data_IF_760271105706
#
_entry.id   IF_760271105706
#
_cell.length_a   1.000
_cell.length_b   1.000
_cell.length_c   1.000
_cell.angle_alpha   90.00
_cell.angle_beta   90.00
_cell.angle_gamma   90.00
#
_symmetry.space_group_name_H-M   'P 1'
#
loop_
_entity.id
_entity.type
_entity.pdbx_description
1 polymer ?
#
# COMPACT_ATOMS: atom_id res chain seq x y z
N UNK A 1 47.72 -4.92 -7.19
CA UNK A 1 47.32 -4.33 -5.63
C UNK A 1 46.19 -3.37 -6.24
N UNK A 2 44.82 -4.00 -6.09
CA UNK A 2 43.87 -3.36 -6.04
C UNK A 2 43.44 -2.14 -5.24
N UNK A 3 43.18 -0.71 -5.08
CA UNK A 3 43.13 0.12 -3.73
C UNK A 3 41.84 -0.21 -3.19
N UNK A 4 41.83 -0.41 -1.74
CA UNK A 4 41.18 -0.57 -0.79
C UNK A 4 39.75 0.30 -1.47
N UNK A 5 38.41 0.06 -1.49
CA UNK A 5 37.22 0.53 -1.58
C UNK A 5 36.73 1.45 -0.84
N UNK A 6 36.56 3.07 -0.87
CA UNK A 6 36.50 4.00 -0.25
C UNK A 6 34.79 3.78 0.37
N UNK A 7 34.19 3.35 1.30
CA UNK A 7 32.63 3.70 1.68
C UNK A 7 32.34 5.26 1.40
N UNK A 8 31.34 5.47 1.04
CA UNK A 8 30.64 6.80 0.72
C UNK A 8 30.15 7.02 2.10
N UNK A 9 30.39 8.26 2.74
CA UNK A 9 29.76 8.68 3.54
C UNK A 9 28.15 8.89 3.67
N UNK A 10 27.75 7.98 4.68
CA UNK A 10 26.25 8.20 4.28
C UNK A 10 25.48 9.72 4.43
N UNK A 11 24.72 9.84 3.67
CA UNK A 11 23.68 10.86 3.69
C UNK A 11 23.56 11.45 4.89
N UNK A 12 24.40 12.37 5.34
CA UNK A 12 23.70 13.02 6.92
C UNK A 12 22.42 13.65 6.39
N UNK A 13 20.95 13.23 6.87
CA UNK A 13 20.12 13.64 7.53
C UNK A 13 20.43 14.75 8.47
N UNK A 14 20.96 16.15 8.21
CA UNK A 14 20.52 17.18 8.74
C UNK A 14 19.35 17.24 8.85
N UNK A 15 18.75 17.71 10.09
CA UNK A 15 17.44 17.82 10.56
C UNK A 15 17.33 19.09 10.46
N UNK A 16 16.97 19.49 9.27
CA UNK A 16 16.43 20.92 8.83
C UNK A 16 15.38 21.23 9.73
N UNK A 17 15.32 21.68 10.79
CA UNK A 17 13.75 22.56 11.49
C UNK A 17 12.93 23.20 10.38
N UNK A 18 12.34 22.80 10.66
CA UNK A 18 11.31 23.10 9.27
C UNK A 18 10.80 24.55 10.08
N UNK A 19 11.25 25.63 9.53
CA UNK A 19 10.15 27.37 10.11
C UNK A 19 9.27 26.37 9.77
N UNK A 20 8.38 26.71 10.58
CA UNK A 20 6.65 26.66 10.71
C UNK A 20 6.68 27.83 10.15
N UNK A 21 6.37 27.82 8.54
CA UNK A 21 5.78 28.91 8.30
C UNK A 21 4.36 29.38 9.13
N UNK A 22 4.72 31.27 9.70
CA UNK A 22 3.75 31.56 10.79
C UNK A 22 2.65 32.12 9.64
N UNK A 23 2.21 31.39 9.10
CA UNK A 23 0.40 32.03 8.14
C UNK A 23 -0.31 30.61 8.73
N UNK A 24 -0.23 29.86 7.93
CA UNK A 24 -0.94 28.50 8.33
C UNK A 24 -1.50 28.04 10.10
N UNK A 25 -1.08 28.28 11.04
CA UNK A 25 -1.22 28.47 11.91
C UNK A 25 -2.45 29.27 12.45
N UNK A 26 -2.73 30.11 12.45
CA UNK A 26 -3.82 31.23 12.17
C UNK A 26 -4.95 30.64 11.67
N UNK A 27 -5.13 30.14 10.17
CA UNK A 27 -6.10 29.93 9.72
C UNK A 27 -6.58 28.22 9.74
N UNK A 28 -5.79 27.74 11.05
CA UNK A 28 -6.40 27.00 11.49
C UNK A 28 -7.24 26.68 13.06
N UNK A 29 -7.04 28.29 13.00
CA UNK A 29 -7.46 28.39 14.81
C UNK A 29 -8.57 28.54 14.66
N UNK A 30 -9.53 27.63 15.06
CA UNK A 30 -10.82 28.04 14.63
C UNK A 30 -11.40 28.53 16.27
N UNK A 31 -12.24 30.21 15.90
CA UNK A 31 -12.31 31.04 16.96
C UNK A 31 -13.35 30.36 17.95
N UNK A 32 -14.38 29.74 17.43
CA UNK A 32 -15.68 29.47 18.32
C UNK A 32 -15.28 27.85 18.70
N UNK A 33 -15.89 27.04 19.27
CA UNK A 33 -15.83 25.29 19.53
C UNK A 33 -17.26 25.01 20.23
N UNK A 34 -17.97 24.63 19.42
CA UNK A 34 -19.58 24.65 19.67
C UNK A 34 -19.63 22.71 20.50
N UNK A 35 -19.63 22.70 21.39
CA UNK A 35 -19.97 21.43 22.38
C UNK A 35 -21.16 20.38 22.31
N UNK A 36 -21.31 19.94 21.04
CA UNK A 36 -22.80 18.62 21.05
C UNK A 36 -22.52 18.04 21.75
N UNK A 37 -23.71 17.44 22.78
CA UNK A 37 -23.24 16.32 24.24
C UNK A 37 -23.48 14.85 22.81
N UNK A 38 -24.81 15.16 21.34
CA UNK A 38 -25.52 14.25 21.01
C UNK A 38 -24.21 13.71 19.91
N UNK A 39 -23.56 14.37 19.26
CA UNK A 39 -22.23 13.83 18.61
C UNK A 39 -21.11 13.70 19.56
N UNK A 40 -20.41 14.22 20.65
CA UNK A 40 -19.66 13.37 21.86
C UNK A 40 -20.48 11.97 22.02
N UNK A 41 -21.57 12.01 22.50
CA UNK A 41 -21.90 10.70 22.72
C UNK A 41 -21.68 9.43 21.45
N UNK A 42 -22.23 9.66 20.12
CA UNK A 42 -21.44 8.92 19.37
C UNK A 42 -20.02 8.95 18.91
N UNK A 43 -19.57 9.98 18.86
CA UNK A 43 -17.60 9.82 19.03
C UNK A 43 -17.42 8.69 20.29
N UNK A 44 -18.42 8.76 21.42
CA UNK A 44 -17.34 7.56 22.78
C UNK A 44 -17.96 6.43 22.27
N UNK A 45 -19.40 5.95 21.43
CA UNK A 45 -19.90 4.71 21.04
C UNK A 45 -19.47 4.35 19.71
N UNK A 46 -19.96 5.15 18.99
CA UNK A 46 -19.15 4.67 17.41
C UNK A 46 -17.61 4.64 17.14
N UNK A 47 -17.06 4.23 18.07
CA UNK A 47 -15.04 3.47 17.18
C UNK A 47 -16.05 2.76 16.45
N UNK A 48 -16.45 1.83 16.08
CA UNK A 48 -16.75 1.04 14.62
C UNK A 48 -16.68 1.88 13.89
N UNK A 49 -17.88 2.48 13.88
CA UNK A 49 -18.19 3.48 12.83
C UNK A 49 -17.08 4.47 12.36
N UNK A 50 -16.49 4.90 12.98
CA UNK A 50 -15.22 5.25 12.35
C UNK A 50 -14.08 5.05 12.48
N UNK A 51 -13.87 3.36 12.87
CA UNK A 51 -12.43 2.92 11.78
C UNK A 51 -13.06 2.45 10.65
N UNK A 52 -14.05 2.22 10.66
CA UNK A 52 -14.93 1.88 9.11
C UNK A 52 -14.95 2.81 8.22
N UNK A 53 -15.53 4.06 8.70
CA UNK A 53 -15.23 5.50 7.93
C UNK A 53 -13.68 5.56 7.63
N UNK A 54 -12.67 5.42 8.56
CA UNK A 54 -11.15 5.66 8.25
C UNK A 54 -10.37 4.79 6.95
N UNK A 55 -11.16 3.40 7.13
CA UNK A 55 -10.67 2.56 6.36
C UNK A 55 -11.48 3.04 4.84
N UNK A 56 -12.86 3.23 4.52
CA UNK A 56 -13.36 4.12 3.17
C UNK A 56 -12.66 5.06 2.98
N UNK A 57 -12.73 5.72 3.93
CA UNK A 57 -11.39 7.30 3.38
C UNK A 57 -10.34 6.89 2.75
N UNK A 58 -9.26 5.97 3.58
CA UNK A 58 -7.71 5.74 2.80
C UNK A 58 -8.81 5.23 1.43
N UNK A 59 -9.29 4.14 1.86
CA UNK A 59 -9.82 3.56 0.07
C UNK A 59 -9.88 4.37 -1.54
N UNK A 60 -10.63 4.95 -0.36
CA UNK A 60 -11.38 6.34 -1.28
C UNK A 60 -10.26 7.40 -2.36
N UNK A 61 -9.40 7.63 -1.16
CA UNK A 61 -8.38 8.35 -1.51
C UNK A 61 -7.17 7.62 -2.10
N UNK A 62 -6.78 6.32 -1.75
CA UNK A 62 -6.20 5.78 -2.82
C UNK A 62 -6.67 5.09 -4.30
N UNK A 63 -7.87 4.87 -4.71
CA UNK A 63 -8.90 5.05 -5.75
C UNK A 63 -8.93 6.45 -6.63
N UNK A 64 -8.78 7.25 -5.86
CA UNK A 64 -9.07 9.07 -6.21
C UNK A 64 -7.19 9.25 -6.98
N UNK A 65 -6.35 8.70 -6.47
CA UNK A 65 -5.04 8.68 -6.91
C UNK A 65 -4.78 7.85 -7.99
N UNK A 66 -4.97 6.87 -7.72
CA UNK A 66 -5.14 5.72 -8.48
C UNK A 66 -5.71 6.23 -10.13
N UNK A 67 -6.74 6.94 -10.01
CA UNK A 67 -7.20 7.91 -11.16
C UNK A 67 -6.38 8.58 -11.58
N UNK A 68 -5.66 9.78 -10.88
CA UNK A 68 -4.93 10.51 -11.20
C UNK A 68 -4.15 10.27 -12.33
N UNK A 69 -3.33 9.09 -11.46
CA UNK A 69 -1.79 8.67 -11.93
C UNK A 69 -2.09 7.79 -13.26
N UNK A 70 -3.45 7.22 -13.15
CA UNK A 70 -3.76 6.59 -15.12
C UNK A 70 -3.87 7.57 -16.47
N UNK A 71 -4.67 8.82 -15.80
CA UNK A 71 -4.79 10.12 -16.21
C UNK A 71 -3.94 10.74 -16.90
N UNK A 72 -2.72 11.19 -15.85
CA UNK A 72 -1.31 11.67 -16.24
C UNK A 72 -0.53 10.77 -16.79
N UNK A 73 -0.78 9.39 -16.50
CA UNK A 73 0.22 8.30 -17.50
C UNK A 73 -0.31 8.43 -18.97
N UNK A 74 -1.78 8.36 -19.12
CA UNK A 74 -2.29 8.53 -20.29
C UNK A 74 -1.78 9.95 -21.29
N UNK A 75 -1.52 10.75 -20.13
CA UNK A 75 -1.54 12.03 -20.97
C UNK A 75 0.06 12.40 -21.37
N UNK A 76 0.99 11.56 -20.58
CA UNK A 76 2.20 11.59 -20.70
C UNK A 76 2.63 10.64 -22.44
N UNK A 77 1.73 9.62 -22.21
CA UNK A 77 2.12 9.11 -23.63
C UNK A 77 1.44 9.51 -24.71
N UNK A 78 0.32 9.97 -24.32
CA UNK A 78 -0.21 10.98 -25.30
C UNK A 78 0.53 12.35 -26.26
N UNK A 79 1.46 13.22 -25.49
CA UNK A 79 2.56 13.80 -25.23
C UNK A 79 4.16 13.21 -26.07
N UNK A 80 4.17 11.80 -25.60
CA UNK A 80 5.46 11.31 -25.75
C UNK A 80 5.31 10.95 -27.24
N UNK A 81 3.86 10.62 -27.31
CA UNK A 81 3.30 10.20 -28.99
C UNK A 81 3.95 11.43 -29.96
N UNK A 82 3.04 12.85 -29.65
CA UNK A 82 3.15 13.86 -30.56
C UNK A 82 4.79 14.05 -30.20
N UNK A 83 5.41 14.44 -29.24
CA UNK A 83 6.88 14.55 -29.72
C UNK A 83 7.47 13.89 -30.87
N UNK A 84 7.37 12.27 -30.63
CA UNK A 84 7.71 11.24 -31.36
C UNK A 84 7.13 11.73 -33.19
N UNK A 85 5.81 12.19 -33.18
CA UNK A 85 5.46 12.41 -34.62
C UNK A 85 6.28 13.61 -34.90
N UNK A 86 6.39 14.39 -34.49
CA UNK A 86 6.98 15.94 -34.67
C UNK A 86 8.52 16.17 -35.14
N UNK A 87 9.13 14.92 -33.77
CA UNK A 87 10.50 14.87 -34.38
C UNK A 87 10.43 13.88 -35.98
N UNK A 88 9.85 13.00 -35.93
CA UNK A 88 9.69 12.23 -37.25
C UNK A 88 9.07 13.18 -38.34
N UNK A 89 8.54 13.71 -38.36
CA UNK A 89 7.89 14.91 -39.97
C UNK A 89 9.04 15.84 -39.97
N UNK A 90 9.94 16.47 -38.87
CA UNK A 90 10.72 16.93 -38.75
C UNK A 90 12.40 16.18 -39.76
N UNK A 91 12.39 15.08 -39.19
CA UNK A 91 13.48 13.82 -39.74
C UNK A 91 13.27 14.15 -41.38
N UNK A 92 11.46 13.78 -42.00
CA UNK A 92 11.21 13.29 -43.04
C UNK A 92 11.80 14.79 -43.98
N UNK A 93 11.07 15.38 -43.54
CA UNK A 93 11.27 16.97 -43.95
C UNK A 93 12.64 17.23 -44.29
N UNK A 94 13.60 17.27 -43.51
CA UNK A 94 14.75 17.33 -43.76
C UNK A 94 15.80 16.09 -44.56
N UNK A 95 15.20 14.99 -44.57
CA UNK A 95 15.61 14.20 -45.72
C UNK A 95 15.02 14.53 -46.98
N UNK A 96 13.91 15.11 -47.22
CA UNK A 96 13.38 15.45 -48.74
C UNK A 96 14.23 17.20 -48.72
N UNK A 97 14.43 17.52 -48.00
CA UNK A 97 15.55 18.84 -48.61
C UNK A 97 13.80 19.85 -48.83
N UNK A 98 13.18 20.00 -48.02
CA UNK A 98 11.66 20.61 -47.97
C UNK A 98 12.20 21.59 -46.43
N UNK A 99 13.16 22.10 -46.31
CA UNK A 99 13.46 23.38 -45.29
C UNK A 99 13.13 24.60 -45.85
N UNK A 100 11.92 24.57 -45.69
CA UNK A 100 11.18 25.41 -46.94
C UNK A 100 10.93 26.58 -45.01
N UNK A 101 11.72 27.56 -44.83
CA UNK A 101 11.64 29.09 -44.48
C UNK A 101 10.40 29.63 -44.74
N UNK A 102 9.33 29.06 -44.86
CA UNK A 102 7.79 29.49 -44.77
C UNK A 102 6.74 29.25 -43.94
N UNK A 103 6.96 30.52 -42.68
CA UNK A 103 5.67 31.09 -42.10
C UNK A 103 4.24 30.18 -42.14
N UNK A 104 4.81 29.33 -41.93
CA UNK A 104 3.29 28.46 -41.61
C UNK A 104 3.08 28.15 -40.08
N UNK A 105 2.69 29.15 -39.34
CA UNK A 105 1.96 29.07 -38.03
C UNK A 105 0.79 28.16 -38.17
N UNK A 106 1.27 26.89 -37.60
CA UNK A 106 0.69 25.66 -37.72
C UNK A 106 -0.12 26.00 -35.72
N UNK A 107 -1.12 26.80 -36.60
CA UNK A 107 -2.15 26.73 -35.46
C UNK A 107 -2.41 25.66 -34.41
N UNK A 108 -1.55 25.60 -33.30
CA UNK A 108 -1.58 24.67 -32.29
C UNK A 108 -3.10 24.87 -31.53
N UNK A 109 -4.14 25.02 -32.64
CA UNK A 109 -5.65 25.09 -31.85
C UNK A 109 -6.05 23.28 -30.84
N UNK A 110 -5.45 23.73 -29.86
CA UNK A 110 -6.27 23.32 -29.07
C UNK A 110 -7.17 22.98 -28.46
N UNK A 111 -8.24 22.11 -28.95
CA UNK A 111 -9.04 21.75 -29.15
C UNK A 111 -9.77 21.23 -27.65
N UNK A 112 -9.57 22.26 -26.83
CA UNK A 112 -9.90 21.27 -25.04
C UNK A 112 -11.11 19.98 -25.35
N UNK A 113 -10.59 18.94 -25.53
CA UNK A 113 -11.81 17.94 -25.28
C UNK A 113 -11.81 17.92 -23.89
N UNK A 114 -12.74 18.37 -22.96
CA UNK A 114 -13.69 18.42 -21.96
C UNK A 114 -13.98 16.81 -22.01
N UNK A 115 -12.86 15.72 -21.71
CA UNK A 115 -13.41 14.11 -21.38
C UNK A 115 -14.97 14.11 -20.43
N UNK A 116 -15.81 14.82 -20.29
CA UNK A 116 -16.83 14.28 -20.06
C UNK A 116 -17.38 12.61 -20.09
N UNK A 117 -16.42 11.68 -19.42
CA UNK A 117 -16.87 10.14 -19.12
C UNK A 117 -18.52 9.98 -18.96
N UNK A 118 -19.24 9.74 -19.75
CA UNK A 118 -20.22 9.73 -20.25
C UNK A 118 -20.25 7.79 -20.11
N UNK A 119 -20.60 6.94 -19.07
CA UNK A 119 -20.61 5.68 -19.02
C UNK A 119 -21.79 4.77 -20.13
N UNK A 120 -21.26 5.01 -20.97
CA UNK A 120 -21.74 4.17 -22.04
C UNK A 120 -22.02 3.34 -21.56
N UNK A 121 -23.00 2.82 -20.70
CA UNK A 121 -23.58 1.28 -20.05
C UNK A 121 -23.68 0.15 -21.84
N UNK A 122 -22.87 -0.55 -21.75
CA UNK A 122 -22.84 -1.35 -22.68
C UNK A 122 -24.20 -2.19 -22.94
N UNK A 123 -25.00 -1.66 -23.20
CA UNK A 123 -26.49 -2.54 -23.39
C UNK A 123 -25.98 -3.91 -24.08
N UNK A 124 -25.94 -5.21 -23.54
CA UNK A 124 -25.38 -6.65 -23.95
C UNK A 124 -26.76 -6.84 -24.61
N UNK A 125 -26.01 -7.03 -26.07
CA UNK A 125 -27.22 -8.09 -27.03
C UNK A 125 -25.44 -9.15 -26.82
N UNK A 126 -26.35 -10.80 -26.31
CA UNK A 126 -25.58 -11.54 -26.02
C UNK A 126 -25.01 -11.98 -27.46
N UNK A 127 -24.05 -11.72 -28.00
CA UNK A 127 -23.08 -12.24 -28.62
C UNK A 127 -22.49 -13.46 -28.32
N UNK A 128 -22.61 -14.86 -28.82
CA UNK A 128 -22.23 -15.83 -28.82
C UNK A 128 -20.57 -15.58 -29.75
N UNK A 129 -19.65 -15.05 -29.88
CA UNK A 129 -19.32 -14.53 -30.53
C UNK A 129 -17.78 -15.59 -30.69
N UNK A 130 -17.64 -16.30 -31.96
CA UNK A 130 -16.79 -17.66 -32.15
C UNK A 130 -15.83 -17.08 -32.76
N UNK A 131 -14.66 -16.62 -31.85
CA UNK A 131 -13.59 -15.67 -32.33
C UNK A 131 -12.66 -16.96 -33.22
N UNK A 132 -12.30 -17.49 -34.41
CA UNK A 132 -11.17 -18.29 -35.06
C UNK A 132 -9.93 -17.45 -35.09
N UNK A 133 -9.08 -17.79 -34.24
CA UNK A 133 -7.56 -17.51 -34.54
C UNK A 133 -7.03 -18.63 -34.93
N UNK A 134 -6.16 -18.09 -36.40
CA UNK A 134 -5.83 -18.94 -36.92
C UNK A 134 -4.10 -18.69 -36.74
N UNK A 135 -3.08 -19.02 -35.91
CA UNK A 135 -1.94 -19.52 -35.80
C UNK A 135 -1.33 -20.74 -37.26
N UNK A 136 -0.48 -20.00 -37.92
CA UNK A 136 -0.65 -21.41 -39.27
C UNK A 136 -0.20 -22.77 -38.68
N UNK A 137 0.49 -23.11 -37.32
CA UNK A 137 0.50 -24.33 -37.00
C UNK A 137 0.24 -24.76 -36.04
N UNK A 138 -0.53 -24.81 -34.88
CA UNK A 138 -1.78 -24.69 -34.03
C UNK A 138 -3.47 -24.14 -34.07
N UNK A 139 -4.29 -24.84 -33.95
CA UNK A 139 -5.75 -24.66 -33.85
C UNK A 139 -6.23 -24.93 -32.42
N UNK A 140 -6.64 -23.43 -31.89
CA UNK A 140 -7.09 -23.87 -30.59
C UNK A 140 -8.20 -22.96 -30.16
N UNK A 141 -9.65 -23.65 -30.15
CA UNK A 141 -11.11 -23.04 -29.56
C UNK A 141 -11.20 -22.84 -28.54
N UNK A 142 -11.38 -21.38 -28.50
CA UNK A 142 -11.58 -21.34 -26.66
C UNK A 142 -13.07 -20.57 -26.40
N UNK A 143 -14.63 -21.66 -26.14
CA UNK A 143 -15.24 -21.07 -25.87
C UNK A 143 -15.72 -21.09 -24.34
N UNK A 144 -16.50 -19.57 -24.75
CA UNK A 144 -16.90 -19.48 -22.92
C UNK A 144 -18.40 -19.11 -23.04
N UNK A 145 -18.45 -19.91 -22.12
CA UNK A 145 -19.75 -19.76 -21.48
C UNK A 145 -20.16 -19.47 -19.83
N UNK A 146 -20.88 -18.54 -19.56
CA UNK A 146 -21.19 -18.16 -18.30
C UNK A 146 -21.78 -19.40 -17.53
N UNK A 147 -20.97 -19.36 -15.82
CA UNK A 147 -21.53 -20.30 -15.29
C UNK A 147 -22.79 -19.60 -14.55
N UNK A 148 -23.67 -20.50 -14.21
CA UNK A 148 -24.90 -19.86 -13.68
C UNK A 148 -25.20 -20.14 -12.15
N UNK A 149 -24.67 -19.25 -11.36
CA UNK A 149 -24.52 -19.25 -10.16
C UNK A 149 -25.75 -19.81 -9.03
N UNK A 150 -26.85 -19.93 -9.58
CA UNK A 150 -28.08 -20.65 -8.88
C UNK A 150 -27.88 -21.73 -8.93
N UNK A 151 -28.32 -22.55 -7.31
CA UNK A 151 -28.48 -23.90 -6.73
C UNK A 151 -27.39 -24.58 -6.71
N UNK A 152 -26.28 -24.66 -5.30
CA UNK A 152 -26.29 -26.07 -4.57
C UNK A 152 -26.11 -25.20 -3.11
N UNK A 153 -27.48 -25.14 -2.22
CA UNK A 153 -27.32 -24.70 -1.40
C UNK A 153 -26.69 -26.14 -0.20
N UNK A 154 -25.95 -26.83 -0.03
CA UNK A 154 -25.85 -27.36 0.62
C UNK A 154 -24.75 -27.54 2.59
N UNK A 155 -25.47 -27.36 3.75
CA UNK A 155 -25.21 -27.39 4.91
C UNK A 155 -23.82 -27.59 5.08
N UNK A 156 -23.07 -26.88 5.82
CA UNK A 156 -22.45 -27.15 7.09
C UNK A 156 -22.58 -25.98 8.09
N UNK A 157 -23.66 -26.31 9.58
CA UNK A 157 -23.38 -25.91 10.65
C UNK A 157 -22.12 -26.05 11.29
N UNK A 158 -21.77 -25.68 11.97
CA UNK A 158 -20.97 -25.29 13.47
C UNK A 158 -20.88 -24.23 14.31
N UNK A 159 -22.21 -24.14 14.94
CA UNK A 159 -22.00 -23.31 16.13
C UNK A 159 -20.83 -23.92 16.99
N UNK A 160 -20.08 -23.44 18.05
CA UNK A 160 -20.46 -22.38 18.96
C UNK A 160 -19.10 -21.74 19.27
N UNK A 161 -19.12 -21.11 20.77
CA UNK A 161 -18.23 -20.97 21.22
C UNK A 161 -17.50 -19.67 21.84
N UNK A 162 -18.44 -18.36 22.29
CA UNK A 162 -18.31 -17.83 23.15
C UNK A 162 -17.61 -17.68 24.28
N UNK A 163 -16.24 -17.44 24.76
CA UNK A 163 -15.78 -17.19 26.17
C UNK A 163 -14.79 -16.01 26.52
N UNK A 164 -15.60 -14.91 27.14
CA UNK A 164 -14.72 -13.83 27.66
C UNK A 164 -14.29 -14.23 28.83
N UNK A 165 -13.59 -13.39 28.99
CA UNK A 165 -11.91 -14.00 30.25
C UNK A 165 -11.27 -12.63 30.61
N UNK A 166 -11.83 -11.35 30.95
CA UNK A 166 -11.13 -10.77 32.09
C UNK A 166 -9.61 -11.31 33.05
N UNK A 167 -8.64 -10.82 33.07
CA UNK A 167 -7.99 -11.01 34.10
C UNK A 167 -7.15 -9.72 34.51
N UNK A 168 -7.52 -8.96 35.54
CA UNK A 168 -6.79 -8.01 36.15
C UNK A 168 -6.08 -9.35 37.55
N UNK A 169 -4.54 -9.01 37.32
CA UNK A 169 -3.84 -9.38 38.35
C UNK A 169 -2.84 -8.43 38.85
N UNK A 170 -3.37 -7.37 39.81
CA UNK A 170 -2.80 -6.44 41.02
C UNK A 170 -2.79 -7.74 41.68
N UNK A 171 -1.34 -8.12 42.12
CA UNK A 171 -0.56 -8.31 43.84
C UNK A 171 1.14 -7.50 44.01
N UNK A 172 0.68 -6.90 44.61
CA UNK A 172 1.64 -6.23 46.00
C UNK A 172 2.58 -7.25 46.48
N UNK A 173 3.97 -6.89 46.95
CA UNK A 173 4.67 -7.73 47.59
C UNK A 173 5.93 -6.99 47.93
N UNK A 174 6.04 -5.85 48.66
CA UNK A 174 7.29 -5.78 49.84
C UNK A 174 8.71 -6.29 49.92
N UNK A 175 10.06 -5.08 49.69
CA UNK A 175 10.73 -5.42 49.30
C UNK A 175 10.99 -5.25 51.25
N UNK A 176 11.96 -6.26 51.93
CA UNK A 176 12.30 -5.90 53.48
C UNK A 176 13.55 -5.21 52.80
N UNK A 177 14.25 -4.32 53.89
CA UNK A 177 15.73 -4.15 53.98
C UNK A 177 16.18 -5.00 54.54
N UNK A 178 17.71 -4.39 54.22
CA UNK A 178 19.14 -4.88 54.89
C UNK A 178 20.05 -6.44 54.32
N UNK A 179 20.84 -6.54 54.78
CA UNK A 179 22.21 -5.15 54.47
C UNK A 179 23.46 -5.76 53.71
N UNK A 180 24.20 -4.58 53.65
CA UNK A 180 25.46 -4.96 52.65
C UNK A 180 26.70 -5.79 53.17
N UNK A 181 27.05 -6.41 52.41
CA UNK A 181 28.03 -7.56 52.44
C UNK A 181 28.87 -7.01 51.16
N UNK A 182 30.02 -6.18 50.67
CA UNK A 182 30.56 -5.84 50.18
C UNK A 182 32.20 -6.63 49.67
N UNK A 183 31.88 -7.95 48.99
CA UNK A 183 33.00 -8.41 47.97
C UNK A 183 32.73 -8.33 46.37
N UNK A 184 33.76 -7.44 45.84
CA UNK A 184 33.86 -6.66 44.81
C UNK A 184 34.33 -7.91 43.92
N UNK A 185 33.42 -8.33 43.37
CA UNK A 185 33.42 -9.39 41.73
C UNK A 185 33.95 -8.58 41.05
N UNK A 186 34.83 -8.62 39.93
CA UNK A 186 34.49 -8.27 39.18
C UNK A 186 33.84 -8.10 38.11
N UNK A 187 32.89 -6.57 37.33
CA UNK A 187 31.88 -6.80 36.85
C UNK A 187 32.19 -7.09 35.40
N UNK A 188 32.13 -8.09 35.29
CA UNK A 188 31.66 -8.76 33.45
C UNK A 188 30.72 -7.13 33.09
N UNK A 189 31.12 -7.17 31.72
CA UNK A 189 30.37 -5.93 31.10
C UNK A 189 28.81 -6.30 30.48
N UNK A 190 27.95 -5.84 31.30
CA UNK A 190 26.56 -6.06 30.61
C UNK A 190 26.33 -5.91 29.12
N UNK A 191 26.14 -6.86 28.23
CA UNK A 191 25.39 -7.23 27.27
C UNK A 191 24.58 -5.76 27.21
N UNK A 192 24.34 -5.01 26.13
CA UNK A 192 23.67 -4.64 25.76
C UNK A 192 22.61 -4.98 25.43
N UNK A 193 21.24 -4.76 26.10
CA UNK A 193 20.08 -5.06 25.32
C UNK A 193 19.86 -5.03 23.99
N UNK A 194 19.47 -6.00 23.14
CA UNK A 194 19.26 -6.42 21.45
C UNK A 194 18.10 -5.04 21.59
N UNK A 195 18.11 -4.07 20.56
CA UNK A 195 17.46 -3.40 20.30
C UNK A 195 16.24 -4.20 19.85
N UNK A 196 14.81 -4.18 20.55
CA UNK A 196 13.92 -4.78 19.72
C UNK A 196 13.56 -4.26 18.60
N UNK A 197 14.01 -4.81 17.55
CA UNK A 197 13.59 -4.28 15.92
C UNK A 197 12.49 -5.63 15.66
N UNK A 198 11.14 -5.14 15.25
CA UNK A 198 10.48 -6.15 14.51
C UNK A 198 11.04 -6.61 13.49
N UNK A 199 11.47 -7.77 13.54
CA UNK A 199 11.62 -8.91 12.58
C UNK A 199 10.75 -8.33 11.45
N UNK A 200 12.44 -8.51 10.06
CA UNK A 200 11.14 -8.34 8.93
C UNK A 200 9.85 -9.26 8.59
N UNK A 201 8.68 -9.17 7.79
CA UNK A 201 7.85 -9.93 8.12
C UNK A 201 8.48 -11.11 7.01
N UNK A 202 9.61 -11.24 6.70
CA UNK A 202 10.37 -12.44 6.08
C UNK A 202 11.03 -13.48 7.09
N UNK A 203 11.79 -12.75 8.29
CA UNK A 203 12.50 -13.10 9.00
C UNK A 203 11.70 -13.82 10.13
N UNK A 204 9.95 -12.58 10.50
CA UNK A 204 9.36 -13.70 11.20
C UNK A 204 8.78 -14.62 10.80
N UNK A 205 8.70 -14.81 9.27
CA UNK A 205 8.08 -16.37 8.92
C UNK A 205 8.94 -17.58 8.87
N UNK A 206 10.44 -17.03 9.29
CA UNK A 206 11.42 -18.06 9.39
C UNK A 206 11.35 -18.40 10.61
N UNK A 207 11.41 -17.58 11.80
CA UNK A 207 11.12 -17.86 13.09
C UNK A 207 10.03 -18.82 13.33
N UNK A 208 8.98 -18.81 12.89
CA UNK A 208 7.45 -19.43 13.01
C UNK A 208 8.17 -20.78 12.52
N UNK A 209 8.24 -20.50 11.58
CA UNK A 209 8.83 -22.21 10.30
C UNK A 209 9.88 -23.02 11.69
N UNK A 210 10.60 -21.64 12.16
CA UNK A 210 11.59 -23.06 13.17
C UNK A 210 11.35 -23.24 14.51
N UNK A 211 10.12 -22.47 14.84
CA UNK A 211 9.46 -23.01 16.32
C UNK A 211 8.11 -24.05 15.77
N UNK A 212 7.83 -24.23 14.86
CA UNK A 212 7.00 -25.16 14.36
C UNK A 212 8.00 -26.47 14.27
N UNK A 213 8.87 -26.18 14.08
CA UNK A 213 9.65 -27.33 13.44
C UNK A 213 10.32 -27.68 15.15
N UNK A 214 10.64 -27.59 16.19
CA UNK A 214 10.69 -27.04 17.13
C UNK A 214 10.03 -28.31 17.91
N UNK A 215 8.57 -27.37 17.79
CA UNK A 215 7.47 -28.18 18.46
C UNK A 215 7.09 -29.69 18.14
N UNK A 216 7.36 -29.93 16.86
CA UNK A 216 6.96 -31.24 16.15
C UNK A 216 7.97 -32.10 16.72
N UNK A 217 9.35 -31.97 16.67
CA UNK A 217 10.50 -32.31 17.28
C UNK A 217 10.52 -32.69 19.13
N UNK A 218 10.06 -31.84 19.63
CA UNK A 218 9.35 -32.50 21.13
C UNK A 218 8.29 -33.14 21.10
N UNK A 219 7.01 -32.94 20.30
CA UNK A 219 6.05 -33.48 20.21
C UNK A 219 6.09 -34.95 19.94
N UNK A 220 6.98 -35.22 19.26
CA UNK A 220 7.50 -36.70 18.43
C UNK A 220 8.55 -37.38 19.38
N UNK A 221 9.46 -36.56 20.13
CA UNK A 221 9.93 -36.89 21.56
C UNK A 221 9.31 -37.53 22.88
N UNK A 222 8.15 -36.87 22.76
CA UNK A 222 7.17 -36.71 23.89
C UNK A 222 6.11 -38.19 23.34
N UNK A 223 5.88 -38.30 22.73
CA UNK A 223 4.88 -39.35 22.01
C UNK A 223 5.86 -40.79 21.65
N UNK A 224 7.44 -40.33 21.44
CA UNK A 224 7.94 -41.73 21.02
C UNK A 224 8.84 -42.25 22.78
N UNK A 225 7.95 -41.99 23.57
CA UNK A 225 8.33 -42.35 25.13
C UNK A 225 7.00 -43.22 26.22
#
# INVERSE_FOLDING_TARGET
>A
MPKPYSKPAAPSFASKKRKRGGNNEKDNQIEEITFDRSARQEYLTGFHKRKVARIKAAQVEAEKRGREERIEERRKLREARKEELRLHVEAVNQSLGLDRNDGSEESEEDSGDEDKNEDTAETGNGINEESEFVDEEKFTTVTVTTMDDDEDEEEEEAEEGLAGGEKDTANTSQQKEKPRDKKEKERKPKQKKKKFRYLSKAERKEDRMRDKVRRNRKKSERTAK
#
